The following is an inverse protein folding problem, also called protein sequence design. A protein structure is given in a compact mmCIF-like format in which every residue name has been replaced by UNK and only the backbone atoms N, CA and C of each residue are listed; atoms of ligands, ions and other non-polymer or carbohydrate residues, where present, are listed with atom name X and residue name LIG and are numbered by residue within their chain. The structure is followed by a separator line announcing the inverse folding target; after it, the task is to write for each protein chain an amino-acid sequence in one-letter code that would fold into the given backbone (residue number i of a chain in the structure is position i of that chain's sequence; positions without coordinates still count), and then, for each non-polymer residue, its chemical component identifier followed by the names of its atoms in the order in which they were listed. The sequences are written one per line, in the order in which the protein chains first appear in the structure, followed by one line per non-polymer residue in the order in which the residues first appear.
data_IF_385888783093
#
_entry.id   IF_385888783093
#
_cell.length_a   1.000
_cell.length_b   1.000
_cell.length_c   1.000
_cell.angle_alpha   90.00
_cell.angle_beta   90.00
_cell.angle_gamma   90.00
#
_symmetry.space_group_name_H-M   'P 1'
#
loop_
_entity.id
_entity.type
_entity.pdbx_description
1 polymer ?
#
# COMPACT_ATOMS: atom_id res chain seq x y z
N UNK A 1 22.74 11.19 3.48
CA UNK A 1 22.14 12.62 3.71
C UNK A 1 20.87 12.42 4.05
N UNK A 2 20.48 12.84 4.70
CA UNK A 2 18.72 12.95 5.56
C UNK A 2 18.02 12.97 4.62
N UNK A 3 17.22 12.18 3.91
CA UNK A 3 15.98 12.76 2.73
C UNK A 3 15.03 13.45 3.76
N UNK A 4 14.76 14.60 3.70
CA UNK A 4 13.47 14.95 4.38
C UNK A 4 12.33 15.58 3.33
N UNK A 5 11.50 15.05 3.86
CA UNK A 5 10.13 15.27 3.37
C UNK A 5 9.25 16.65 4.12
N UNK A 6 7.86 16.87 4.00
CA UNK A 6 7.32 17.17 4.19
C UNK A 6 7.10 16.75 5.39
N UNK A 7 6.84 16.80 6.71
CA UNK A 7 6.64 15.83 7.61
C UNK A 7 8.14 15.32 8.34
N UNK A 8 9.12 15.53 7.97
CA UNK A 8 10.10 16.18 8.90
C UNK A 8 11.28 14.41 8.40
N UNK A 9 11.89 14.53 8.86
CA UNK A 9 13.10 13.58 8.85
C UNK A 9 12.87 12.04 8.23
N UNK A 10 13.17 11.38 7.45
CA UNK A 10 12.75 9.94 6.70
C UNK A 10 13.59 9.27 8.23
N UNK A 11 13.29 8.40 8.87
CA UNK A 11 14.25 7.93 10.01
C UNK A 11 14.78 6.53 9.44
N UNK A 12 15.38 5.88 9.86
CA UNK A 12 16.03 4.58 9.84
C UNK A 12 15.37 3.08 9.99
N UNK A 13 15.90 2.57 9.54
CA UNK A 13 15.01 0.82 9.68
C UNK A 13 15.51 0.68 10.62
N UNK A 14 14.62 -0.02 11.69
CA UNK A 14 15.23 -0.94 12.32
C UNK A 14 15.83 -2.40 12.53
N UNK A 15 16.84 -2.88 12.56
CA UNK A 15 17.58 -4.09 12.56
C UNK A 15 16.66 -5.21 11.82
N UNK A 16 17.10 -5.62 10.95
CA UNK A 16 15.96 -6.63 10.28
C UNK A 16 14.95 -6.30 9.45
N UNK A 17 14.46 -5.19 9.92
CA UNK A 17 13.17 -4.84 9.24
C UNK A 17 13.28 -4.90 7.37
N UNK A 18 14.13 -4.59 6.83
CA UNK A 18 14.36 -5.15 5.30
C UNK A 18 14.17 -6.61 4.53
N UNK A 19 14.60 -7.66 5.25
CA UNK A 19 14.75 -8.76 5.29
C UNK A 19 13.01 -9.45 5.35
N UNK A 20 12.66 -8.68 6.65
CA UNK A 20 11.31 -9.73 6.94
C UNK A 20 10.39 -8.97 6.06
N UNK A 21 10.72 -7.21 5.80
CA UNK A 21 9.91 -6.88 4.62
C UNK A 21 9.70 -7.69 3.31
N UNK A 22 11.09 -8.07 2.93
CA UNK A 22 11.42 -9.37 1.61
C UNK A 22 10.45 -10.25 2.14
N UNK A 23 10.44 -10.50 3.20
CA UNK A 23 9.79 -12.41 3.01
C UNK A 23 8.21 -12.02 2.94
N UNK A 24 7.73 -10.66 3.72
CA UNK A 24 6.19 -10.30 3.69
C UNK A 24 5.79 -10.34 2.31
N UNK A 25 6.68 -9.22 1.09
CA UNK A 25 6.32 -8.42 0.40
C UNK A 25 6.25 -9.78 -0.32
N UNK A 26 7.07 -10.72 -0.78
CA UNK A 26 7.41 -11.74 -2.12
C UNK A 26 5.93 -13.03 -1.27
N UNK A 27 5.31 -13.13 0.17
CA UNK A 27 4.36 -13.77 0.33
C UNK A 27 3.22 -13.38 -0.23
N UNK A 28 3.28 -12.34 -0.21
CA UNK A 28 2.12 -11.17 -0.95
C UNK A 28 2.03 -11.15 -2.02
N UNK A 29 3.17 -11.17 -2.76
CA UNK A 29 3.55 -10.77 -4.49
C UNK A 29 2.91 -12.47 -5.19
N UNK A 30 3.12 -13.70 -4.34
CA UNK A 30 2.63 -15.17 -4.64
C UNK A 30 0.98 -14.79 -4.59
N UNK A 31 1.14 -14.53 -3.59
CA UNK A 31 -0.91 -14.62 -3.59
C UNK A 31 -1.60 -13.67 -4.97
N UNK A 32 -1.08 -12.28 -5.30
CA UNK A 32 -1.34 -11.57 -6.34
C UNK A 32 -1.34 -12.54 -7.64
N UNK A 33 -0.17 -13.17 -8.06
CA UNK A 33 0.48 -13.82 -9.10
C UNK A 33 -0.67 -15.51 -8.83
N UNK A 34 -0.97 -15.82 -8.33
CA UNK A 34 -1.85 -17.03 -8.08
C UNK A 34 -3.56 -16.15 -8.95
N UNK A 35 -3.87 -15.06 -8.75
CA UNK A 35 -4.97 -14.54 -8.83
C UNK A 35 -4.67 -14.18 -10.68
N UNK A 36 -4.05 -13.77 -11.30
CA UNK A 36 -3.38 -13.41 -12.44
C UNK A 36 -3.81 -14.62 -13.44
N UNK A 37 -4.90 -13.82 -14.14
CA UNK A 37 -5.30 -14.93 -15.38
C UNK A 37 -3.64 -15.27 -16.34
N UNK A 38 -3.83 -15.80 -17.37
CA UNK A 38 -2.49 -16.95 -17.99
C UNK A 38 -1.91 -15.90 -18.63
N UNK A 39 -2.65 -15.45 -19.29
CA UNK A 39 -2.23 -14.03 -20.28
C UNK A 39 -1.28 -12.92 -19.50
N UNK A 40 -1.16 -13.20 -18.40
CA UNK A 40 -0.34 -12.27 -17.47
C UNK A 40 -1.47 -10.59 -17.45
N UNK A 41 -2.72 -10.15 -17.98
CA UNK A 41 -3.19 -9.00 -17.63
C UNK A 41 -3.75 -8.94 -16.36
N UNK A 42 -4.14 -7.55 -15.91
CA UNK A 42 -4.73 -7.30 -14.93
C UNK A 42 -5.97 -7.45 -15.13
N UNK A 43 -6.78 -8.14 -14.47
CA UNK A 43 -8.31 -8.46 -14.43
C UNK A 43 -9.09 -7.82 -13.42
N UNK A 44 -10.45 -8.19 -12.73
CA UNK A 44 -10.79 -7.68 -11.53
C UNK A 44 -10.75 -8.74 -10.62
N UNK A 45 -9.99 -10.27 -10.85
CA UNK A 45 -9.93 -10.32 -9.58
C UNK A 45 -8.04 -10.53 -9.20
N UNK A 46 -7.45 -10.14 -9.83
CA UNK A 46 -6.32 -10.07 -10.20
C UNK A 46 -6.04 -8.78 -9.29
N UNK A 47 -6.59 -7.60 -9.72
CA UNK A 47 -7.09 -6.31 -9.20
C UNK A 47 -7.35 -6.53 -7.60
N UNK A 48 -8.16 -6.78 -7.30
CA UNK A 48 -8.70 -7.33 -5.93
C UNK A 48 -7.76 -7.87 -5.05
N UNK A 49 -7.33 -9.08 -5.86
CA UNK A 49 -5.91 -9.85 -5.07
C UNK A 49 -4.73 -8.61 -4.49
N UNK A 50 -4.79 -7.89 -5.10
CA UNK A 50 -3.43 -6.42 -5.09
C UNK A 50 -3.80 -5.52 -4.35
N UNK A 51 -5.45 -5.02 -4.28
CA UNK A 51 -5.70 -4.34 -3.32
C UNK A 51 -5.71 -4.56 -2.16
N UNK A 52 -6.03 -6.12 -1.97
CA UNK A 52 -5.54 -7.17 -0.54
C UNK A 52 -4.50 -7.27 -0.07
N UNK A 53 -3.44 -7.54 -0.94
CA UNK A 53 -1.97 -7.44 -0.54
C UNK A 53 -1.26 -5.85 -0.48
N UNK A 54 -2.02 -4.72 -0.64
CA UNK A 54 -1.45 -3.36 -0.42
C UNK A 54 -2.09 -3.61 1.28
N UNK A 55 -3.59 -3.96 1.61
CA UNK A 55 -3.82 -3.76 2.48
C UNK A 55 -3.06 -4.45 4.08
N UNK A 56 -2.82 -6.08 3.08
CA UNK A 56 -1.61 -6.97 4.33
C UNK A 56 -1.04 -6.22 4.75
N UNK A 57 0.09 -5.38 3.68
CA UNK A 57 1.56 -5.08 3.55
C UNK A 57 1.47 -3.60 4.26
N UNK A 58 0.34 -3.01 4.32
CA UNK A 58 0.28 -1.77 5.74
C UNK A 58 0.17 -2.09 6.52
N UNK A 59 -0.91 -3.55 7.04
CA UNK A 59 -0.71 -3.72 8.18
C UNK A 59 0.07 -4.28 8.86
N UNK A 60 0.80 -4.93 8.16
CA UNK A 60 2.45 -5.63 8.92
C UNK A 60 3.29 -4.26 8.89
N UNK A 61 3.18 -3.29 7.70
CA UNK A 61 4.20 -2.16 8.10
C UNK A 61 3.93 -1.53 9.49
N UNK A 62 2.64 -1.41 9.96
CA UNK A 62 2.02 -0.09 10.38
C UNK A 62 3.08 -0.95 12.11
N UNK A 63 2.72 -2.00 11.83
CA UNK A 63 3.45 -2.50 13.51
C UNK A 63 5.23 -2.57 13.45
N UNK A 64 5.71 -2.51 12.89
CA UNK A 64 7.45 -2.38 12.56
C UNK A 64 7.90 -0.92 12.40
N UNK A 65 7.22 0.50 11.70
CA UNK A 65 7.56 1.33 11.32
C UNK A 65 8.64 1.88 12.65
N UNK A 66 9.50 3.12 12.89
CA UNK A 66 10.24 3.61 13.99
C UNK A 66 9.15 4.86 13.99
N UNK A 67 9.31 5.35 15.71
CA UNK A 67 7.91 6.08 15.59
C UNK A 67 7.87 7.25 14.69
N UNK A 68 8.94 7.92 13.82
CA UNK A 68 8.62 9.00 13.10
C UNK A 68 7.64 8.85 11.51
N UNK A 69 6.99 8.10 11.52
CA UNK A 69 6.75 7.10 10.41
C UNK A 69 4.90 6.57 11.15
N UNK A 70 4.94 6.55 12.51
CA UNK A 70 3.93 5.57 12.89
C UNK A 70 2.34 6.60 12.58
N UNK A 71 2.52 7.67 12.56
CA UNK A 71 1.10 8.76 11.78
C UNK A 71 0.91 8.27 10.39
N UNK A 72 1.74 8.37 9.62
CA UNK A 72 2.10 8.58 7.98
C UNK A 72 1.61 6.75 7.44
N UNK A 73 1.87 5.75 8.35
CA UNK A 73 1.50 4.84 7.93
C UNK A 73 0.38 4.36 8.89
N UNK A 74 0.01 4.83 10.20
CA UNK A 74 -1.47 4.45 10.29
C UNK A 74 -2.57 5.22 9.90
N UNK A 75 -2.58 6.27 9.08
CA UNK A 75 -3.51 6.82 7.75
C UNK A 75 -3.69 5.85 6.86
N UNK A 76 -2.07 5.27 6.50
CA UNK A 76 -2.58 4.84 5.39
C UNK A 76 -3.48 3.05 5.49
N UNK A 77 -2.79 2.88 6.97
CA UNK A 77 -3.24 1.56 7.27
C UNK A 77 -4.94 1.83 7.18
N UNK A 78 -5.44 2.50 8.07
CA UNK A 78 -6.60 2.84 8.02
C UNK A 78 -7.38 3.06 6.72
N UNK A 79 -7.07 3.64 5.75
CA UNK A 79 -7.94 3.59 4.48
C UNK A 79 -8.10 2.34 4.17
N UNK A 80 -7.07 1.71 4.08
CA UNK A 80 -6.53 0.65 3.24
C UNK A 80 -7.57 -0.80 4.04
N UNK A 81 -7.74 -0.44 5.21
CA UNK A 81 -8.31 -1.41 6.51
C UNK A 81 -10.14 -1.40 5.95
N UNK A 82 -10.37 -0.26 6.01
CA UNK A 82 -12.09 0.27 5.60
C UNK A 82 -12.07 -0.62 4.37
N UNK A 83 -11.18 -0.11 3.33
CA UNK A 83 -11.39 -0.52 1.75
C UNK A 83 -11.04 -2.24 1.75
N UNK A 84 -10.58 -2.63 2.85
CA UNK A 84 -10.36 -3.91 2.97
C UNK A 84 -11.99 -5.03 3.05
N UNK A 85 -12.25 -4.35 4.16
CA UNK A 85 -13.49 -4.69 4.42
C UNK A 85 -14.41 -4.88 3.64
N UNK A 86 -15.02 -3.80 2.64
CA UNK A 86 -15.39 -3.63 1.17
C UNK A 86 -15.57 -4.56 0.51
N UNK A 87 -13.59 -4.83 0.38
CA UNK A 87 -13.06 -5.86 -0.43
C UNK A 87 -13.46 -7.35 -0.21
N UNK A 88 -13.73 -7.42 0.93
CA UNK A 88 -13.87 -9.16 1.76
C UNK A 88 -15.47 -9.46 1.39
N UNK A 89 -15.85 -8.44 0.97
CA UNK A 89 -17.23 -8.71 1.12
C UNK A 89 -17.98 -8.95 -0.20
N UNK A 90 -17.20 -8.74 -1.47
CA UNK A 90 -16.78 -9.14 -2.35
C UNK A 90 -16.82 -10.85 -3.03
N UNK A 91 -18.21 -10.98 -3.92
CA UNK A 91 -18.02 -11.85 -4.42
C UNK A 91 -17.35 -12.22 -5.26
N UNK A 92 -15.82 -13.26 -4.95
CA UNK A 92 -14.11 -13.07 -5.73
C UNK A 92 -14.94 -13.33 -7.41
N UNK A 93 -15.86 -14.41 -7.91
CA UNK A 93 -16.43 -14.50 -9.10
C UNK A 93 -16.96 -13.61 -9.51
N UNK A 94 -18.10 -12.51 -9.52
CA UNK A 94 -18.53 -11.36 -9.60
C UNK A 94 -18.08 -10.23 -9.94
N UNK A 95 -16.79 -9.75 -9.07
CA UNK A 95 -16.24 -8.79 -9.25
C UNK A 95 -15.26 -8.13 -10.41
N UNK A 96 -16.09 -7.11 -10.56
CA UNK A 96 -15.63 -6.03 -12.02
C UNK A 96 -15.02 -4.69 -11.82
N UNK A 97 -14.26 -4.92 -12.47
CA UNK A 97 -13.13 -3.30 -12.73
C UNK A 97 -14.07 -2.24 -12.33
N UNK A 98 -14.97 -1.77 -13.14
CA UNK A 98 -16.15 -0.56 -12.50
C UNK A 98 -16.37 -0.38 -11.17
N UNK A 99 -16.73 -1.97 -10.19
CA UNK A 99 -16.63 -1.74 -8.99
C UNK A 99 -15.57 -1.70 -7.91
N UNK A 100 -14.34 -2.25 -8.69
CA UNK A 100 -13.45 -1.97 -7.65
C UNK A 100 -12.80 -0.28 -7.88
N UNK A 101 -12.39 0.23 -9.12
CA UNK A 101 -13.18 1.57 -8.96
C UNK A 101 -13.04 2.38 -8.31
N UNK A 102 -14.83 2.19 -8.21
CA UNK A 102 -15.49 3.02 -7.54
C UNK A 102 -15.16 3.00 -5.85
N UNK A 103 -14.87 1.35 -5.50
CA UNK A 103 -13.98 1.86 -3.76
C UNK A 103 -13.01 2.33 -3.50
N UNK A 104 -11.74 2.20 -4.61
CA UNK A 104 -10.86 2.87 -4.36
C UNK A 104 -11.00 4.20 -4.46
N UNK A 105 -11.77 4.53 -5.27
CA UNK A 105 -12.55 6.48 -5.31
C UNK A 105 -13.02 6.62 -4.05
N UNK A 106 -14.10 5.99 -3.69
CA UNK A 106 -14.62 6.49 -2.18
C UNK A 106 -13.73 6.30 -1.51
N UNK A 107 -13.06 5.12 -0.78
CA UNK A 107 -11.85 5.00 0.11
C UNK A 107 -10.71 5.76 0.19
N UNK A 108 -9.99 6.01 -1.05
CA UNK A 108 -8.82 6.78 -0.94
C UNK A 108 -8.77 7.71 -1.28
N UNK A 109 -9.20 7.96 -2.55
CA UNK A 109 -9.39 9.55 -2.95
C UNK A 109 -10.33 10.13 -2.48
N UNK A 110 -11.57 10.04 -2.37
CA UNK A 110 -12.77 10.84 -1.84
C UNK A 110 -12.64 10.08 -0.53
N UNK A 111 -12.18 9.82 0.56
CA UNK A 111 -11.82 9.78 1.36
C UNK A 111 -12.73 10.50 2.56
N UNK A 112 -13.48 10.21 3.38
CA UNK A 112 -14.27 11.23 4.22
C UNK A 112 -13.87 11.61 5.56
N UNK A 113 -12.76 11.07 5.54
CA UNK A 113 -11.87 10.45 7.01
C UNK A 113 -10.70 11.03 7.02
N UNK A 114 -9.89 11.27 6.02
CA UNK A 114 -8.78 11.84 5.75
C UNK A 114 -8.33 12.30 4.85
N UNK A 115 -7.56 13.83 4.44
CA UNK A 115 -7.41 14.77 3.40
C UNK A 115 -6.57 14.01 2.18
N UNK A 116 -6.87 13.87 1.19
CA UNK A 116 -6.21 13.42 -0.27
C UNK A 116 -4.62 13.85 -0.38
N UNK A 117 -4.34 15.31 0.04
CA UNK A 117 -3.19 15.69 0.49
C UNK A 117 -1.96 15.03 1.70
N UNK A 118 -2.73 14.76 2.46
CA UNK A 118 -1.66 14.32 3.62
C UNK A 118 -1.58 12.39 3.07
N UNK A 119 -2.59 12.21 2.89
CA UNK A 119 -3.10 10.62 2.39
C UNK A 119 -1.24 10.35 1.35
N UNK A 120 -1.32 11.73 0.50
CA UNK A 120 -0.46 11.65 -0.70
C UNK A 120 1.00 11.52 -0.04
N UNK A 121 0.69 12.40 0.99
CA UNK A 121 1.88 12.69 1.63
C UNK A 121 2.88 11.53 2.39
N UNK A 122 1.94 11.05 3.44
CA UNK A 122 1.94 9.57 3.96
C UNK A 122 2.55 8.38 3.33
N UNK A 123 2.14 8.54 1.76
CA UNK A 123 2.48 7.60 0.74
C UNK A 123 3.89 7.28 0.43
N UNK A 124 4.03 9.18 0.26
CA UNK A 124 5.52 9.56 -0.41
C UNK A 124 6.54 9.39 0.82
N UNK A 125 6.02 9.51 1.61
CA UNK A 125 7.04 9.29 3.21
C UNK A 125 7.38 8.05 3.41
N UNK A 126 6.17 6.78 3.54
CA UNK A 126 6.61 5.23 3.44
C UNK A 126 7.64 4.84 2.32
N UNK A 127 7.30 5.69 1.38
CA UNK A 127 8.37 5.16 -0.06
C UNK A 127 9.58 5.48 -0.28
N UNK A 128 9.56 6.28 0.57
CA UNK A 128 11.13 6.73 1.01
C UNK A 128 11.73 6.54 1.91
N UNK A 129 11.18 5.95 3.03
CA UNK A 129 11.48 5.22 4.15
C UNK A 129 11.74 3.65 3.63
N UNK A 130 11.35 3.12 2.91
CA UNK A 130 11.12 1.73 1.81
C UNK A 130 12.93 1.55 1.28
N UNK A 131 12.66 2.83 0.22
CA UNK A 131 13.50 2.84 -0.83
C UNK A 131 15.25 3.59 0.04
N UNK A 132 14.87 4.05 1.14
CA UNK A 132 16.38 4.93 1.61
C UNK A 132 17.21 3.59 2.68
N UNK A 133 15.88 2.28 3.78
CA UNK A 133 15.92 1.71 4.13
C UNK A 133 16.35 0.42 3.87
N UNK A 134 15.59 0.35 2.71
CA UNK A 134 16.08 -1.43 2.20
C UNK A 134 16.35 -1.40 0.31
N UNK A 135 16.66 -0.27 -0.17
CA UNK A 135 16.76 0.02 -1.55
C UNK A 135 15.59 -0.57 -2.18
N UNK A 136 15.63 -0.83 -3.49
CA UNK A 136 14.35 -0.88 -4.73
C UNK A 136 14.07 -2.06 -4.60
N UNK A 137 13.13 -3.16 -4.68
CA UNK A 137 12.24 -4.54 -5.12
C UNK A 137 11.61 -4.43 -4.09
N UNK A 138 10.61 -3.90 -3.70
CA UNK A 138 9.18 -3.36 -3.09
C UNK A 138 8.40 -3.36 -3.72
N UNK A 139 7.21 -3.87 -5.12
CA UNK A 139 7.18 -3.18 -6.03
C UNK A 139 5.70 -2.35 -5.21
N UNK A 140 4.69 -3.45 -4.58
CA UNK A 140 3.65 -2.27 -3.97
C UNK A 140 4.35 -1.45 -3.37
N UNK A 141 5.14 -1.11 -2.36
CA UNK A 141 5.51 -0.07 -1.65
C UNK A 141 6.13 0.89 -2.89
N UNK A 142 6.73 1.01 -3.86
CA UNK A 142 7.05 1.24 -4.90
C UNK A 142 6.21 2.34 -5.74
N UNK A 143 4.98 1.52 -6.09
CA UNK A 143 3.61 2.08 -6.60
C UNK A 143 2.56 2.95 -5.67
N UNK A 144 2.82 2.67 -4.47
CA UNK A 144 2.13 3.83 -3.12
C UNK A 144 2.37 4.82 -3.58
N UNK A 145 4.00 5.31 -4.10
CA UNK A 145 3.79 6.60 -4.28
C UNK A 145 3.07 7.66 -5.43
N UNK A 146 3.42 6.85 -6.86
CA UNK A 146 3.01 7.44 -7.22
C UNK A 146 0.86 6.90 -7.91
N UNK A 147 0.54 6.44 -6.75
CA UNK A 147 -1.09 6.10 -6.37
C UNK A 147 -1.66 7.95 -6.51
N UNK A 148 -1.29 8.96 -6.22
CA UNK A 148 -1.39 10.11 -6.39
C UNK A 148 -0.93 11.28 -7.32
N UNK A 149 -0.09 10.88 -8.10
CA UNK A 149 0.72 11.36 -9.09
C UNK A 149 -0.31 11.37 -10.33
N UNK A 150 -0.23 12.78 -10.22
CA UNK A 150 -1.08 13.19 -11.43
C UNK A 150 -0.04 14.13 -12.37
N UNK A 151 0.53 12.81 -13.33
CA UNK A 151 0.66 13.35 -14.47
C UNK A 151 -0.10 13.00 -15.69
#
# INVERSE_FOLDING_TARGET
PTTTLAGGPIPDATPGFCAELAVESGELILQVERALPADGQLDPSSQRALLLATRNLLAWTNNRVPPGLRADVGLLNRVYADLGIELDGLDPEMVTMPRLQALVFTYVLDSPVVDAVELDLSARRLAAFVDRSCGRGFPIMESMADLFSLD
#
